data_IF_169736796973
#
_entry.id   IF_169736796973
#
_cell.length_a   1.000
_cell.length_b   1.000
_cell.length_c   1.000
_cell.angle_alpha   90.00
_cell.angle_beta   90.00
_cell.angle_gamma   90.00
#
_symmetry.space_group_name_H-M   'P 1'
#
loop_
_entity.id
_entity.type
_entity.pdbx_description
1 polymer ?
#
# COMPACT_ATOMS: atom_id res chain seq x y z
N UNK A 1 -34.50 -8.95 52.35
CA UNK A 1 -34.37 -8.01 50.90
C UNK A 1 -33.28 -7.10 51.27
N UNK A 2 -31.85 -8.08 50.81
CA UNK A 2 -31.72 -7.96 49.33
C UNK A 2 -31.36 -6.93 48.61
N UNK A 3 -30.06 -6.10 48.82
CA UNK A 3 -29.14 -5.26 47.44
C UNK A 3 -28.13 -5.72 47.96
N UNK A 4 -27.23 -6.27 47.58
CA UNK A 4 -25.54 -6.51 47.94
C UNK A 4 -24.91 -5.29 46.79
N UNK A 5 -24.53 -4.52 47.23
CA UNK A 5 -23.45 -3.74 46.89
C UNK A 5 -21.80 -3.90 46.95
N UNK A 6 -20.51 -4.25 46.25
CA UNK A 6 -19.54 -5.10 45.98
C UNK A 6 -18.34 -3.97 46.88
N UNK A 7 -17.63 -4.70 47.71
CA UNK A 7 -16.72 -4.22 48.41
C UNK A 7 -15.33 -4.12 47.35
N UNK A 8 -14.99 -2.64 47.54
CA UNK A 8 -13.51 -2.45 46.68
C UNK A 8 -12.13 -3.20 47.39
N UNK A 9 -11.72 -4.00 46.08
CA UNK A 9 -10.29 -4.97 46.71
C UNK A 9 -9.10 -3.69 46.09
N UNK A 10 -8.55 -3.22 47.19
CA UNK A 10 -7.30 -2.56 46.60
C UNK A 10 -6.03 -3.50 46.91
N UNK A 11 -5.43 -3.18 45.29
CA UNK A 11 -3.99 -4.53 45.64
C UNK A 11 -2.80 -3.82 45.63
N UNK A 12 -1.88 -3.99 46.90
CA UNK A 12 -1.09 -3.48 47.48
C UNK A 12 -0.04 -3.11 46.50
N UNK A 13 1.27 -2.53 46.69
CA UNK A 13 2.19 -2.40 45.75
C UNK A 13 3.47 -3.05 46.60
N UNK A 14 4.15 -3.98 45.69
CA UNK A 14 5.07 -4.67 46.10
C UNK A 14 6.37 -4.38 45.02
N UNK A 15 7.13 -3.40 45.15
CA UNK A 15 8.20 -2.85 45.14
C UNK A 15 8.69 -3.86 44.39
N UNK A 16 9.33 -3.99 42.92
CA UNK A 16 10.12 -4.77 42.63
C UNK A 16 11.38 -3.98 41.59
N UNK A 17 12.70 -3.94 42.10
CA UNK A 17 14.09 -3.22 41.78
C UNK A 17 14.23 -3.81 40.55
N UNK A 18 15.14 -2.79 40.14
CA UNK A 18 15.52 -2.53 38.14
C UNK A 18 16.33 -3.82 38.06
N UNK A 19 16.34 -4.83 37.50
CA UNK A 19 17.12 -6.12 37.12
C UNK A 19 18.39 -5.51 36.23
N UNK A 20 19.65 -5.24 37.26
CA UNK A 20 20.81 -4.91 36.81
C UNK A 20 21.23 -6.53 36.14
N UNK A 21 21.27 -6.42 34.91
CA UNK A 21 22.22 -7.95 34.00
C UNK A 21 23.74 -7.25 34.27
N UNK A 22 23.79 -8.16 35.06
CA UNK A 22 25.36 -9.01 35.67
C UNK A 22 25.86 -9.33 34.44
N UNK A 23 27.27 -9.17 34.21
CA UNK A 23 28.09 -9.54 33.00
C UNK A 23 28.65 -10.62 33.49
N UNK A 24 28.24 -12.13 33.20
CA UNK A 24 29.22 -12.93 33.10
C UNK A 24 28.20 -14.50 32.67
N UNK A 25 28.81 -15.34 31.80
CA UNK A 25 28.39 -16.82 31.57
C UNK A 25 26.89 -16.64 30.79
N UNK A 26 27.02 -17.20 29.65
CA UNK A 26 26.73 -17.88 29.13
C UNK A 26 27.01 -18.22 27.44
N UNK A 27 28.37 -19.31 27.11
CA UNK A 27 28.51 -19.91 26.29
C UNK A 27 27.73 -20.74 25.77
N UNK A 28 27.52 -21.08 24.78
CA UNK A 28 26.17 -21.86 23.86
C UNK A 28 24.56 -21.46 23.82
N UNK A 29 24.39 -20.73 22.18
CA UNK A 29 23.37 -21.11 22.00
C UNK A 29 22.89 -20.74 20.75
N UNK A 30 22.53 -21.10 20.00
CA UNK A 30 22.22 -21.78 18.45
C UNK A 30 20.88 -20.86 17.90
N UNK A 31 21.15 -19.49 18.02
CA UNK A 31 19.45 -18.51 17.63
C UNK A 31 19.85 -17.10 17.09
N UNK A 32 20.17 -17.30 16.02
CA UNK A 32 20.62 -15.89 14.57
C UNK A 32 19.61 -15.56 14.19
N UNK A 33 17.89 -15.94 14.75
CA UNK A 33 16.72 -15.48 13.93
C UNK A 33 16.24 -13.74 15.29
N UNK A 34 16.60 -14.33 16.61
CA UNK A 34 15.76 -13.56 17.68
C UNK A 34 16.42 -12.44 17.66
N UNK A 35 18.28 -12.15 17.56
CA UNK A 35 18.81 -11.06 17.57
C UNK A 35 18.48 -10.45 16.24
N UNK A 36 17.98 -10.27 14.57
CA UNK A 36 17.97 -9.77 13.70
C UNK A 36 16.56 -8.75 14.15
N UNK A 37 15.42 -9.56 14.76
CA UNK A 37 14.04 -8.44 14.72
C UNK A 37 14.26 -7.86 15.71
N UNK A 38 14.96 -8.13 17.03
CA UNK A 38 15.37 -7.29 17.97
C UNK A 38 16.64 -5.87 17.39
N UNK A 39 17.37 -6.31 16.41
CA UNK A 39 17.92 -5.25 16.01
C UNK A 39 17.01 -4.33 14.72
N UNK A 40 16.31 -4.69 14.10
CA UNK A 40 15.05 -4.06 13.72
C UNK A 40 14.09 -3.10 14.73
N UNK A 41 14.33 -3.24 15.44
CA UNK A 41 13.72 -3.11 17.31
C UNK A 41 14.75 -2.18 17.84
N UNK A 42 16.16 -1.99 17.61
CA UNK A 42 16.81 -1.41 18.10
C UNK A 42 16.70 0.29 17.60
N UNK A 43 16.51 1.03 18.84
CA UNK A 43 16.55 2.46 18.54
C UNK A 43 17.51 2.59 18.24
N UNK A 44 17.80 3.22 16.91
CA UNK A 44 19.05 4.19 16.54
C UNK A 44 19.20 5.27 17.22
N UNK A 45 20.62 6.27 17.32
CA UNK A 45 20.30 7.62 17.56
C UNK A 45 20.18 8.55 16.69
N UNK A 46 18.67 8.79 16.67
CA UNK A 46 18.55 9.71 15.62
C UNK A 46 17.97 11.00 15.91
N UNK A 47 19.07 12.11 15.03
CA UNK A 47 18.77 13.60 15.13
C UNK A 47 17.67 13.83 15.59
N UNK A 48 17.34 14.87 16.89
CA UNK A 48 16.21 14.92 17.85
C UNK A 48 15.20 16.38 16.75
N UNK A 49 14.19 15.39 15.98
CA UNK A 49 13.29 16.34 15.22
C UNK A 49 12.10 16.47 16.09
N UNK A 50 11.60 17.71 16.19
CA UNK A 50 10.66 18.45 16.94
C UNK A 50 9.22 17.72 16.56
N UNK A 51 8.26 17.26 17.37
CA UNK A 51 6.97 17.14 17.55
C UNK A 51 6.15 17.43 16.09
N UNK A 52 6.13 18.95 16.06
CA UNK A 52 5.82 19.39 15.15
C UNK A 52 6.31 19.17 13.64
N UNK A 53 7.77 18.97 13.56
CA UNK A 53 8.19 18.72 12.49
C UNK A 53 7.73 16.77 11.77
N UNK A 54 7.95 16.06 12.67
CA UNK A 54 7.47 14.93 12.83
C UNK A 54 6.12 14.55 12.37
N UNK A 55 5.19 15.46 13.22
CA UNK A 55 3.81 15.52 12.47
C UNK A 55 3.69 15.99 10.69
N UNK A 56 4.17 17.02 10.69
CA UNK A 56 3.89 17.88 9.17
C UNK A 56 4.52 16.53 8.19
N UNK A 57 5.88 15.64 8.60
CA UNK A 57 6.25 14.78 7.55
C UNK A 57 5.66 13.43 7.64
N UNK A 58 5.23 12.92 8.58
CA UNK A 58 3.87 12.23 8.52
C UNK A 58 2.66 12.43 7.45
N UNK A 59 2.10 13.84 7.57
CA UNK A 59 1.28 14.54 6.87
C UNK A 59 1.45 14.97 5.45
N UNK A 60 3.06 15.05 5.10
CA UNK A 60 3.31 15.45 4.06
C UNK A 60 3.45 13.84 3.45
N UNK A 61 3.87 12.79 3.94
CA UNK A 61 3.52 11.25 3.28
C UNK A 61 2.34 11.30 2.75
N UNK A 62 1.48 11.22 3.65
CA UNK A 62 0.24 10.56 3.68
C UNK A 62 -0.35 11.22 2.87
N UNK A 63 -0.49 12.56 2.82
CA UNK A 63 -0.61 13.31 1.91
C UNK A 63 -0.40 13.43 0.08
N UNK A 64 0.83 12.84 -0.15
CA UNK A 64 1.33 12.73 -1.46
C UNK A 64 1.12 11.32 -1.80
N UNK A 65 1.02 10.37 -0.63
CA UNK A 65 0.03 9.16 -1.16
C UNK A 65 -0.73 8.92 -1.45
N UNK A 66 -2.06 9.69 -1.12
CA UNK A 66 -2.97 9.96 -1.34
C UNK A 66 -3.68 10.85 -2.75
N UNK A 67 -2.69 11.33 -3.19
CA UNK A 67 -2.60 11.94 -4.23
C UNK A 67 -2.40 11.48 -5.74
N UNK A 68 -1.22 10.43 -5.19
CA UNK A 68 -1.11 9.35 -6.28
C UNK A 68 -2.12 8.02 -6.32
N UNK A 69 -2.65 7.63 -5.61
CA UNK A 69 -2.88 6.32 -5.20
C UNK A 69 -4.50 6.69 -5.50
N UNK A 70 -4.95 8.17 -5.03
CA UNK A 70 -6.26 8.89 -5.99
C UNK A 70 -6.55 8.41 -7.70
N UNK A 71 -5.28 8.47 -8.07
CA UNK A 71 -4.58 8.74 -9.64
C UNK A 71 -5.14 6.98 -10.00
N UNK A 72 -4.20 6.49 -8.93
CA UNK A 72 -3.53 5.36 -9.66
C UNK A 72 -4.83 4.15 -9.23
N UNK A 73 -5.80 3.95 -8.44
CA UNK A 73 -6.51 2.96 -7.73
C UNK A 73 -7.86 3.26 -9.14
N UNK A 74 -7.96 4.62 -8.69
CA UNK A 74 -9.19 5.37 -9.83
C UNK A 74 -8.80 4.70 -11.20
N UNK A 75 -7.85 4.56 -11.91
CA UNK A 75 -7.53 4.15 -13.11
C UNK A 75 -7.18 2.92 -13.07
N UNK A 76 -7.06 1.73 -11.96
CA UNK A 76 -7.04 0.45 -12.00
C UNK A 76 -8.24 0.07 -11.75
N UNK A 77 -9.41 0.79 -10.99
CA UNK A 77 -10.86 0.46 -11.03
C UNK A 77 -11.81 0.84 -12.41
N UNK A 78 -11.43 1.43 -13.43
CA UNK A 78 -11.83 1.45 -14.83
C UNK A 78 -11.22 0.44 -15.98
N UNK A 79 -9.86 -0.02 -15.62
CA UNK A 79 -9.34 -1.05 -16.54
C UNK A 79 -10.18 -2.00 -17.19
N UNK A 80 -10.72 -2.72 -16.41
CA UNK A 80 -11.83 -3.77 -17.29
C UNK A 80 -12.73 -2.99 -18.04
N UNK A 81 -13.44 -1.33 -18.06
CA UNK A 81 -14.36 -1.11 -18.75
C UNK A 81 -13.53 -0.24 -19.86
N UNK A 82 -12.10 0.58 -19.47
CA UNK A 82 -12.08 1.22 -20.14
C UNK A 82 -10.75 1.11 -21.78
N UNK A 83 -9.84 -0.47 -21.40
CA UNK A 83 -9.22 -1.16 -21.84
C UNK A 83 -9.61 -2.38 -22.02
N UNK A 84 -11.27 -2.71 -22.28
CA UNK A 84 -12.09 -4.21 -22.54
C UNK A 84 -11.69 -4.32 -23.57
N UNK A 85 -10.93 -4.01 -24.65
CA UNK A 85 -10.57 -4.43 -26.24
C UNK A 85 -9.19 -5.76 -25.84
N UNK A 86 -9.86 -6.50 -25.91
CA UNK A 86 -8.79 -8.43 -26.09
C UNK A 86 -8.50 -8.16 -24.93
N UNK A 87 -9.04 -7.69 -23.81
CA UNK A 87 -8.61 -8.28 -22.01
C UNK A 87 -7.35 -7.63 -21.36
N UNK A 88 -7.19 -6.66 -22.71
CA UNK A 88 -5.71 -6.01 -22.12
C UNK A 88 -5.60 -5.09 -21.06
N UNK A 89 -7.01 -4.31 -20.18
CA UNK A 89 -6.46 -4.08 -19.20
C UNK A 89 -7.02 -4.91 -17.86
N UNK A 90 -7.12 -5.75 -18.13
CA UNK A 90 -7.40 -6.64 -17.20
C UNK A 90 -5.87 -7.66 -16.90
N UNK A 91 -5.40 -8.03 -18.07
CA UNK A 91 -3.97 -8.66 -17.89
C UNK A 91 -2.57 -7.58 -17.50
N UNK A 92 -2.95 -6.64 -18.07
CA UNK A 92 -2.24 -5.10 -17.80
C UNK A 92 -2.08 -5.45 -15.96
N UNK A 93 -3.09 -5.45 -15.74
CA UNK A 93 -3.11 -5.26 -14.04
C UNK A 93 -2.70 -6.61 -13.17
N UNK A 94 -3.43 -7.98 -14.19
CA UNK A 94 -2.51 -9.09 -13.56
C UNK A 94 -0.64 -8.73 -13.50
N UNK A 95 -0.58 -8.38 -14.65
CA UNK A 95 1.09 -8.40 -14.37
C UNK A 95 1.95 -6.94 -13.50
N UNK A 96 0.89 -6.33 -13.14
CA UNK A 96 1.30 -5.45 -12.32
C UNK A 96 1.42 -6.01 -10.76
N UNK A 97 0.30 -6.63 -10.29
CA UNK A 97 0.24 -7.63 -9.27
C UNK A 97 1.35 -8.55 -9.15
N UNK A 98 1.66 -9.43 -10.64
CA UNK A 98 2.69 -10.14 -10.35
C UNK A 98 4.09 -9.32 -10.10
N UNK A 99 4.51 -8.53 -10.50
CA UNK A 99 6.02 -7.69 -10.38
C UNK A 99 5.77 -7.16 -9.03
N UNK A 100 4.49 -6.32 -8.75
CA UNK A 100 4.90 -5.89 -7.37
C UNK A 100 5.10 -6.69 -5.96
N UNK A 101 4.74 -8.03 -6.55
CA UNK A 101 4.79 -9.58 -5.33
C UNK A 101 6.19 -9.59 -5.49
N UNK A 102 7.28 -9.53 -6.43
CA UNK A 102 8.28 -9.89 -6.75
C UNK A 102 9.28 -8.65 -6.32
N UNK A 103 8.83 -7.60 -6.61
CA UNK A 103 9.89 -6.57 -6.70
C UNK A 103 9.67 -6.19 -4.92
N UNK A 104 8.55 -6.14 -4.03
CA UNK A 104 8.09 -6.01 -2.95
C UNK A 104 8.81 -6.72 -1.85
N UNK A 105 9.64 -8.22 -2.14
CA UNK A 105 10.38 -9.04 -1.69
C UNK A 105 11.80 -8.54 -1.68
N UNK A 106 12.42 -7.96 -3.19
CA UNK A 106 13.85 -8.07 -3.18
C UNK A 106 14.09 -6.97 -3.66
N UNK A 107 13.63 -5.37 -4.01
CA UNK A 107 14.01 -4.29 -3.78
C UNK A 107 13.92 -3.40 -2.25
N UNK A 108 12.88 -3.13 -1.68
CA UNK A 108 13.02 -1.90 -1.08
C UNK A 108 14.43 -2.26 -0.15
N UNK A 109 14.94 -2.94 0.46
CA UNK A 109 16.28 -2.75 1.00
C UNK A 109 17.01 -2.41 0.35
N UNK A 110 17.21 -2.80 -0.68
CA UNK A 110 18.12 -2.81 -1.46
C UNK A 110 18.33 -0.90 -1.74
N UNK A 111 17.03 -0.40 -1.93
CA UNK A 111 16.79 1.06 -2.36
C UNK A 111 16.44 1.59 -1.14
N UNK A 112 16.15 1.30 -0.23
CA UNK A 112 15.97 2.49 0.42
C UNK A 112 17.66 2.73 1.26
N UNK A 113 18.50 1.33 1.48
CA UNK A 113 19.82 1.60 1.87
C UNK A 113 20.32 2.30 0.81
N UNK A 114 20.62 2.49 -0.33
CA UNK A 114 21.29 3.17 -1.40
C UNK A 114 21.32 4.02 -1.73
N UNK A 115 19.68 4.56 -1.41
CA UNK A 115 18.96 5.98 -1.85
C UNK A 115 18.53 6.57 -0.91
N UNK A 116 18.16 6.27 0.21
CA UNK A 116 17.01 6.57 1.21
C UNK A 116 15.90 6.66 0.69
N UNK A 117 15.19 6.53 1.61
CA UNK A 117 14.07 6.10 1.92
C UNK A 117 12.92 7.77 0.94
N UNK A 118 13.40 8.73 0.93
CA UNK A 118 12.97 9.90 0.18
C UNK A 118 12.71 10.42 -1.25
N UNK A 119 14.10 9.77 -1.55
CA UNK A 119 14.61 9.41 -2.81
C UNK A 119 14.22 8.25 -3.45
N UNK A 120 14.33 7.29 -3.19
CA UNK A 120 13.07 6.13 -3.66
C UNK A 120 11.72 6.44 -3.30
N UNK A 121 11.08 7.30 -2.69
CA UNK A 121 9.55 7.09 -2.77
C UNK A 121 9.71 8.10 -4.07
N UNK A 122 9.88 9.26 -3.99
CA UNK A 122 9.99 9.95 -4.97
C UNK A 122 10.46 9.46 -6.61
N UNK A 123 11.73 8.42 -7.04
CA UNK A 123 11.76 7.74 -8.03
C UNK A 123 10.81 7.22 -8.11
N UNK A 124 10.03 6.34 -7.49
CA UNK A 124 9.16 5.60 -7.82
C UNK A 124 8.04 5.83 -8.08
N UNK A 125 7.32 7.26 -7.83
CA UNK A 125 6.04 7.65 -8.32
C UNK A 125 6.64 8.17 -9.56
N UNK A 126 7.81 8.82 -10.03
CA UNK A 126 8.30 8.92 -11.04
C UNK A 126 8.20 7.31 -12.43
N UNK A 127 8.51 6.27 -11.89
CA UNK A 127 8.77 5.36 -12.19
C UNK A 127 6.93 4.72 -12.76
N UNK A 128 6.41 4.93 -11.86
CA UNK A 128 4.71 4.75 -12.37
C UNK A 128 4.09 5.62 -13.39
N UNK A 129 4.57 6.76 -13.93
CA UNK A 129 4.13 7.61 -14.69
C UNK A 129 4.13 7.07 -16.15
N UNK A 130 4.98 6.16 -17.09
CA UNK A 130 4.60 5.60 -17.73
C UNK A 130 3.88 4.47 -18.23
N UNK A 131 3.30 4.25 -16.96
CA UNK A 131 1.60 3.28 -17.01
C UNK A 131 0.73 3.99 -16.95
N UNK A 132 0.59 5.03 -16.31
CA UNK A 132 -0.20 6.48 -16.36
C UNK A 132 -0.50 6.97 -18.16
N UNK A 133 0.75 7.07 -18.26
CA UNK A 133 0.78 7.71 -19.70
C UNK A 133 0.14 6.27 -20.49
N UNK A 134 0.83 5.30 -20.68
CA UNK A 134 0.39 4.08 -21.58
C UNK A 134 -1.18 3.68 -21.95
N UNK A 135 -2.35 4.22 -20.76
CA UNK A 135 -3.12 4.49 -20.98
C UNK A 135 -4.01 5.40 -22.14
N UNK A 136 -3.20 5.85 -22.42
CA UNK A 136 -3.60 7.16 -23.29
C UNK A 136 -3.85 6.35 -24.98
N UNK A 137 -3.50 5.36 -25.03
CA UNK A 137 -3.08 4.29 -26.54
C UNK A 137 -2.63 3.22 -25.70
N UNK A 138 -3.92 2.19 -25.39
CA UNK A 138 -3.52 0.97 -24.66
C UNK A 138 -3.02 -0.20 -25.50
N UNK A 139 -2.08 -0.17 -26.70
CA UNK A 139 -1.40 -0.76 -27.25
C UNK A 139 -0.49 -1.98 -26.35
N UNK A 140 -0.63 -3.15 -27.07
CA UNK A 140 -0.34 -4.52 -26.27
C UNK A 140 1.09 -4.32 -25.43
N UNK A 141 1.96 -3.93 -26.67
CA UNK A 141 3.72 -3.58 -26.94
C UNK A 141 3.63 -2.48 -25.52
N UNK A 142 3.26 -1.76 -25.52
CA UNK A 142 2.83 -0.48 -24.86
C UNK A 142 2.44 -1.10 -23.19
N UNK A 143 1.89 -1.06 -23.18
CA UNK A 143 0.75 -1.01 -21.53
C UNK A 143 1.51 -1.97 -21.02
N UNK A 144 2.11 -3.38 -21.50
CA UNK A 144 2.82 -4.42 -20.96
C UNK A 144 3.63 -4.16 -20.14
N UNK A 145 4.98 -3.68 -20.56
CA UNK A 145 6.53 -3.36 -19.84
C UNK A 145 6.01 -2.21 -19.40
N UNK A 146 4.88 -1.12 -19.43
CA UNK A 146 4.92 -0.38 -18.48
C UNK A 146 4.22 -0.70 -17.39
N UNK A 147 3.65 -2.05 -17.45
CA UNK A 147 3.01 -2.58 -15.94
C UNK A 147 3.76 -3.17 -15.36
N UNK A 148 4.68 -3.98 -16.05
CA UNK A 148 5.92 -4.98 -14.79
C UNK A 148 6.44 -3.38 -14.46
N UNK A 149 6.97 -2.61 -15.10
CA UNK A 149 7.96 -1.03 -14.67
C UNK A 149 6.89 -0.53 -13.23
N UNK A 150 5.16 -0.15 -13.38
CA UNK A 150 4.55 -0.23 -12.36
C UNK A 150 4.92 -0.51 -11.12
N UNK A 151 4.17 -1.95 -11.17
CA UNK A 151 4.15 -3.24 -10.16
C UNK A 151 5.89 -3.46 -9.98
N UNK A 152 6.93 -3.00 -10.40
CA UNK A 152 8.42 -3.14 -9.78
C UNK A 152 8.57 -1.95 -8.77
N UNK A 153 7.70 -0.65 -9.43
CA UNK A 153 8.04 0.82 -8.93
C UNK A 153 7.07 0.17 -7.06
N UNK A 154 5.61 -0.03 -7.32
CA UNK A 154 4.59 -0.19 -6.52
C UNK A 154 5.40 -0.70 -5.32
N UNK A 155 6.05 -1.79 -5.16
CA UNK A 155 6.73 -2.66 -4.15
C UNK A 155 7.42 -1.92 -3.20
N UNK A 156 8.93 -1.53 -3.40
CA UNK A 156 9.25 -0.16 -2.98
C UNK A 156 8.68 0.66 -2.46
N UNK A 157 7.41 1.34 -3.54
CA UNK A 157 7.18 2.63 -2.66
C UNK A 157 6.21 2.28 -1.44
N UNK A 158 5.45 1.51 -1.79
CA UNK A 158 5.04 0.76 -0.11
C UNK A 158 5.67 0.34 1.07
N UNK A 159 6.71 0.04 0.82
CA UNK A 159 7.96 -0.89 1.93
C UNK A 159 8.08 0.69 2.46
N UNK A 160 8.72 1.44 1.31
CA UNK A 160 9.50 2.96 1.96
C UNK A 160 8.76 3.91 2.54
N UNK A 161 7.42 4.10 2.55
CA UNK A 161 6.12 4.62 3.33
C UNK A 161 6.05 4.10 4.34
N UNK A 162 5.67 2.50 4.72
CA UNK A 162 5.34 2.22 6.01
C UNK A 162 6.79 2.29 6.83
N UNK A 163 8.37 2.10 6.28
CA UNK A 163 9.22 2.72 7.07
C UNK A 163 9.48 3.87 7.25
N UNK A 164 9.00 4.68 6.56
CA UNK A 164 9.08 6.30 7.25
C UNK A 164 8.30 6.38 8.21
N UNK A 165 7.19 5.97 8.15
CA UNK A 165 6.07 5.98 9.40
C UNK A 165 6.55 5.75 10.21
N UNK A 166 7.11 4.15 10.06
CA UNK A 166 7.50 3.59 11.35
C UNK A 166 8.75 3.97 12.38
N UNK A 167 9.54 4.74 11.49
CA UNK A 167 10.90 5.93 11.52
C UNK A 167 10.75 7.02 12.06
N UNK A 168 9.40 7.68 12.09
CA UNK A 168 8.40 8.75 12.56
C UNK A 168 7.96 8.48 13.85
N UNK A 169 7.14 7.14 13.79
CA UNK A 169 6.65 6.81 15.21
C UNK A 169 7.93 6.30 16.38
N UNK A 170 9.16 6.08 16.13
CA UNK A 170 10.39 5.76 16.76
C UNK A 170 10.89 7.59 17.19
N UNK A 171 10.88 8.08 16.22
CA UNK A 171 11.08 9.44 16.91
C UNK A 171 9.63 9.75 17.87
N UNK A 172 9.07 9.63 17.41
CA UNK A 172 8.16 10.77 18.33
C UNK A 172 7.63 9.80 19.64
N UNK A 173 8.29 8.47 19.60
CA UNK A 173 8.14 8.17 21.42
C UNK A 173 9.23 8.59 21.74
N UNK A 174 10.73 8.62 21.45
CA UNK A 174 11.62 9.35 22.01
C UNK A 174 11.24 10.73 22.39
N UNK A 175 10.44 11.78 22.09
CA UNK A 175 9.66 12.70 22.78
C UNK A 175 8.50 12.45 23.55
N UNK A 176 7.88 11.53 22.95
CA UNK A 176 6.94 11.53 24.28
C UNK A 176 6.88 10.35 24.90
N UNK A 177 7.65 9.88 26.00
CA UNK A 177 7.83 9.07 26.66
C UNK A 177 6.81 8.20 27.62
N UNK A 178 5.36 8.71 27.81
CA UNK A 178 4.40 8.48 28.25
C UNK A 178 3.64 7.14 27.62
N UNK A 179 3.87 7.32 26.31
CA UNK A 179 3.00 6.71 25.34
C UNK A 179 3.57 5.46 24.83
N UNK A 180 3.09 3.94 24.47
CA UNK A 180 3.68 2.96 24.29
C UNK A 180 4.24 2.82 22.85
N UNK A 181 4.79 2.45 22.00
CA UNK A 181 5.85 2.50 20.69
C UNK A 181 4.29 1.67 19.94
N UNK A 182 3.51 0.84 20.49
CA UNK A 182 2.13 0.30 19.70
C UNK A 182 1.45 1.12 19.84
N UNK A 183 0.70 1.94 20.40
CA UNK A 183 -0.09 2.98 20.58
C UNK A 183 0.43 4.17 19.30
N UNK A 184 1.41 4.71 19.25
CA UNK A 184 1.63 5.38 18.45
C UNK A 184 2.25 5.14 16.69
N UNK A 185 2.15 4.01 16.87
CA UNK A 185 2.40 3.04 15.57
C UNK A 185 0.81 3.02 15.07
N UNK A 186 0.22 2.51 16.20
CA UNK A 186 -1.57 1.93 15.32
C UNK A 186 -1.93 3.47 15.18
N UNK A 187 -2.03 4.79 15.79
CA UNK A 187 -2.33 6.20 15.37
C UNK A 187 -1.90 6.56 14.11
N UNK A 188 -0.55 6.60 13.55
CA UNK A 188 0.68 6.64 12.65
C UNK A 188 0.24 5.84 11.44
N UNK A 189 0.09 4.96 11.67
CA UNK A 189 -0.34 3.70 10.53
C UNK A 189 -2.04 3.83 10.37
N UNK A 190 -2.92 4.29 11.55
CA UNK A 190 -4.28 4.34 11.00
C UNK A 190 -4.44 5.43 10.16
N UNK A 191 -3.70 7.06 10.20
CA UNK A 191 -4.15 7.84 9.54
C UNK A 191 -2.99 7.79 8.15
N UNK A 192 -2.07 6.70 7.92
CA UNK A 192 -1.95 6.36 6.55
C UNK A 192 -3.06 5.64 5.95
N UNK A 193 -3.80 4.49 6.53
CA UNK A 193 -4.76 4.05 6.46
C UNK A 193 -6.00 4.78 6.09
N UNK A 194 -6.31 5.91 6.86
CA UNK A 194 -7.41 6.55 6.81
C UNK A 194 -7.27 7.59 4.89
N UNK A 195 -5.99 7.91 4.82
CA UNK A 195 -5.71 8.37 3.11
C UNK A 195 -5.55 7.66 2.44
N UNK A 196 -5.30 6.37 2.72
CA UNK A 196 -5.06 5.71 1.47
C UNK A 196 -6.61 4.65 0.90
N UNK A 197 -7.57 4.48 1.99
CA UNK A 197 -8.81 4.11 2.08
C UNK A 197 -9.69 5.42 1.49
N UNK A 198 -9.71 6.25 1.44
CA UNK A 198 -10.14 7.57 0.90
C UNK A 198 -10.19 7.58 -0.31
N UNK A 199 -8.95 7.42 -1.00
CA UNK A 199 -8.67 7.24 -2.42
C UNK A 199 -9.67 6.61 -3.32
N UNK A 200 -10.53 5.55 -2.72
CA UNK A 200 -11.60 5.13 -2.97
C UNK A 200 -12.08 5.70 -3.90
N UNK A 201 -12.57 6.56 -2.67
CA UNK A 201 -14.23 7.56 -2.76
C UNK A 201 -13.79 8.93 -3.79
N UNK A 202 -12.99 9.30 -3.22
CA UNK A 202 -12.44 10.50 -4.16
C UNK A 202 -12.10 10.10 -5.71
N UNK A 203 -11.37 9.29 -5.68
CA UNK A 203 -10.79 8.54 -7.12
C UNK A 203 -11.86 8.56 -7.96
N UNK A 204 -12.83 7.50 -7.50
CA UNK A 204 -14.16 7.24 -8.20
C UNK A 204 -14.60 8.49 -8.50
N UNK A 205 -15.05 9.07 -7.63
CA UNK A 205 -15.81 10.47 -7.81
C UNK A 205 -15.54 11.18 -8.92
N UNK A 206 -13.81 11.83 -9.19
CA UNK A 206 -13.61 11.84 -10.36
C UNK A 206 -13.76 11.79 -11.56
N UNK A 207 -13.74 10.31 -12.06
CA UNK A 207 -14.23 9.37 -12.56
C UNK A 207 -15.59 9.80 -12.94
N UNK A 208 -16.54 9.85 -12.14
CA UNK A 208 -18.24 9.46 -12.18
C UNK A 208 -17.88 10.92 -12.82
N UNK A 209 -17.75 12.29 -12.36
CA UNK A 209 -17.81 13.51 -13.04
C UNK A 209 -17.21 13.75 -14.25
N UNK A 210 -16.46 13.07 -15.03
CA UNK A 210 -15.70 12.76 -16.44
C UNK A 210 -16.62 12.07 -17.02
N UNK A 211 -16.48 10.78 -16.72
CA UNK A 211 -17.50 9.69 -17.55
C UNK A 211 -19.08 10.03 -17.91
N UNK A 212 -19.96 10.87 -16.91
CA UNK A 212 -20.89 10.92 -16.86
C UNK A 212 -21.98 11.18 -18.37
N UNK A 213 -22.55 10.63 -18.66
CA UNK A 213 -23.38 10.96 -19.83
C UNK A 213 -23.83 12.69 -20.19
N UNK A 214 -24.26 12.99 -20.64
CA UNK A 214 -24.51 14.17 -20.98
C UNK A 214 -26.47 14.31 -21.75
N UNK A 215 -26.86 14.04 -19.97
CA UNK A 215 -28.79 14.07 -19.85
C UNK A 215 -29.02 12.87 -20.60
N UNK A 216 -29.04 11.64 -20.24
CA UNK A 216 -29.98 10.66 -20.16
C UNK A 216 -31.26 11.30 -19.83
N UNK A 217 -32.51 11.66 -20.95
CA UNK A 217 -34.06 11.44 -20.76
C UNK A 217 -34.02 10.80 -20.36
N UNK A 218 -35.32 10.62 -19.32
CA UNK A 218 -35.69 9.21 -18.53
C UNK A 218 -36.27 8.17 -19.51
N UNK A 219 -35.64 7.16 -19.90
CA UNK A 219 -35.98 6.55 -20.29
C UNK A 219 -37.17 5.38 -19.94
N UNK A 220 -38.35 5.75 -20.47
CA UNK A 220 -38.88 5.10 -19.53
C UNK A 220 -39.04 3.45 -19.88
N UNK A 221 -38.26 2.84 -19.37
CA UNK A 221 -38.00 1.29 -19.15
C UNK A 221 -39.18 0.75 -18.63
N UNK A 222 -39.86 0.35 -19.71
CA UNK A 222 -40.81 -0.47 -19.46
C UNK A 222 -40.56 -1.16 -20.63
N UNK A 223 -39.55 -3.16 -20.18
CA UNK A 223 -40.12 -4.13 -20.92
C UNK A 223 -38.50 -4.02 -21.57
N UNK A 224 -37.41 -4.55 -20.52
CA UNK A 224 -36.48 -5.35 -21.02
C UNK A 224 -36.74 -6.53 -19.57
N UNK A 225 -36.54 -7.54 -19.51
CA UNK A 225 -36.05 -8.88 -18.54
C UNK A 225 -34.92 -8.66 -18.34
N UNK A 226 -33.76 -7.40 -17.80
CA UNK A 226 -32.31 -7.48 -17.66
C UNK A 226 -32.60 -8.57 -16.13
N UNK A 227 -31.98 -9.29 -16.12
CA UNK A 227 -31.66 -10.53 -15.17
C UNK A 227 -30.62 -9.94 -14.67
N UNK A 228 -30.72 -9.75 -13.36
CA UNK A 228 -28.94 -9.36 -12.71
C UNK A 228 -28.55 -10.08 -11.53
N UNK A 229 -27.34 -10.22 -10.71
CA UNK A 229 -27.04 -10.77 -9.77
C UNK A 229 -27.03 -12.16 -10.56
N UNK A 230 -27.34 -13.21 -9.62
CA UNK A 230 -27.41 -14.91 -9.86
C UNK A 230 -28.42 -15.26 -10.91
N UNK A 231 -28.85 -14.83 -11.33
CA UNK A 231 -29.82 -15.03 -13.11
C UNK A 231 -28.84 -14.27 -13.64
N UNK A 232 -28.06 -13.49 -13.66
CA UNK A 232 -27.59 -12.77 -14.57
C UNK A 232 -27.13 -13.89 -16.05
N UNK A 233 -27.58 -13.81 -17.05
CA UNK A 233 -27.03 -14.80 -18.37
C UNK A 233 -26.60 -13.92 -19.32
N UNK A 234 -25.46 -14.12 -19.73
CA UNK A 234 -24.63 -13.68 -20.54
C UNK A 234 -24.98 -13.21 -22.33
N UNK A 235 -25.97 -14.01 -22.48
CA UNK A 235 -26.29 -14.60 -23.81
C UNK A 235 -28.04 -14.43 -23.72
N UNK A 236 -28.97 -13.15 -23.62
CA UNK A 236 -30.12 -13.40 -24.09
C UNK A 236 -30.09 -12.60 -25.27
N UNK A 237 -30.11 -12.72 -26.96
CA UNK A 237 -30.03 -12.69 -27.69
C UNK A 237 -28.93 -11.73 -28.32
N UNK A 238 -28.15 -12.52 -28.79
CA UNK A 238 -26.77 -11.59 -29.56
C UNK A 238 -27.10 -10.02 -30.37
N UNK A 239 -28.18 -9.53 -30.24
CA UNK A 239 -28.41 -8.10 -30.51
C UNK A 239 -28.76 -6.45 -29.80
N UNK A 240 -27.80 -6.92 -28.72
CA UNK A 240 -28.45 -6.65 -27.39
C UNK A 240 -27.07 -5.36 -26.92
N UNK A 241 -26.57 -4.42 -28.06
CA UNK A 241 -25.44 -4.42 -27.48
C UNK A 241 -25.66 -2.94 -26.05
N UNK A 242 -25.69 -3.81 -24.67
CA UNK A 242 -25.76 -2.69 -23.58
C UNK A 242 -24.76 -1.48 -24.00
N UNK A 243 -25.48 0.00 -23.64
CA UNK A 243 -24.85 1.28 -24.20
C UNK A 243 -23.27 1.38 -23.29
N UNK A 244 -23.81 0.97 -22.13
CA UNK A 244 -23.31 0.88 -20.93
C UNK A 244 -21.54 -0.07 -20.70
N UNK A 245 -21.86 -0.91 -21.81
CA UNK A 245 -20.27 -1.50 -21.92
C UNK A 245 -19.57 -1.09 -23.02
N UNK A 246 -20.30 0.02 -23.61
CA UNK A 246 -19.27 0.77 -24.96
C UNK A 246 -18.22 1.68 -23.94
N UNK A 247 -16.70 1.21 -24.42
CA UNK A 247 -15.82 1.79 -23.63
C UNK A 247 -15.78 3.63 -23.77
N UNK A 248 -15.37 4.35 -23.30
CA UNK A 248 -15.60 6.19 -23.33
C UNK A 248 -14.83 6.59 -24.63
N UNK A 249 -15.32 7.36 -24.98
CA UNK A 249 -15.05 8.39 -25.96
C UNK A 249 -13.72 9.01 -25.79
N UNK A 250 -12.51 9.07 -26.76
CA UNK A 250 -11.49 9.45 -26.67
C UNK A 250 -11.01 10.57 -25.99
N UNK A 251 -11.64 11.39 -25.94
CA UNK A 251 -11.76 12.64 -25.38
C UNK A 251 -11.93 12.90 -23.93
N UNK A 252 -12.63 12.07 -23.45
CA UNK A 252 -13.15 11.80 -22.12
C UNK A 252 -11.92 10.62 -20.86
N UNK A 253 -11.01 9.72 -22.06
CA UNK A 253 -10.63 8.79 -21.44
C UNK A 253 -8.95 10.16 -21.52
N UNK A 254 -8.76 10.88 -22.51
CA UNK A 254 -7.25 11.86 -22.33
C UNK A 254 -7.46 12.60 -21.76
N UNK A 255 -8.79 13.05 -20.83
CA UNK A 255 -9.18 14.21 -20.10
C UNK A 255 -8.84 13.19 -18.85
N UNK A 256 -9.21 12.28 -18.17
CA UNK A 256 -9.23 11.31 -17.32
C UNK A 256 -7.48 10.96 -17.08
N UNK A 257 -7.50 10.51 -18.34
CA UNK A 257 -5.67 10.01 -17.80
C UNK A 257 -4.74 10.95 -17.42
N UNK A 258 -5.22 12.42 -18.26
CA UNK A 258 -4.22 13.43 -17.63
C UNK A 258 -4.39 14.23 -16.83
N UNK A 259 -5.60 13.58 -16.06
CA UNK A 259 -5.57 14.22 -14.53
C UNK A 259 -4.61 13.19 -13.78
N UNK A 260 -4.74 11.77 -14.05
CA UNK A 260 -4.09 11.22 -12.83
C UNK A 260 -2.61 11.17 -13.33
N UNK A 261 -2.44 11.19 -14.39
CA UNK A 261 -0.67 11.62 -14.40
C UNK A 261 -0.48 12.99 -13.82
N UNK A 262 -1.17 13.96 -13.67
CA UNK A 262 -0.86 15.01 -13.55
C UNK A 262 -0.46 14.92 -11.64
N UNK A 263 -1.49 14.16 -11.11
CA UNK A 263 -1.50 13.53 -9.56
C UNK A 263 -0.60 12.97 -9.22
N UNK A 264 0.23 12.05 -10.10
CA UNK A 264 1.36 11.40 -9.61
C UNK A 264 2.47 12.47 -9.90
N UNK A 265 2.67 13.40 -10.78
CA UNK A 265 3.59 14.32 -10.57
C UNK A 265 3.75 15.70 -9.76
N UNK A 266 2.21 15.56 -9.14
CA UNK A 266 2.31 16.47 -7.98
C UNK A 266 2.56 16.30 -7.04
N UNK A 267 2.38 14.70 -6.87
CA UNK A 267 2.70 14.18 -5.39
C UNK A 267 4.59 13.66 -5.80
N UNK A 268 4.86 13.41 -6.73
CA UNK A 268 6.66 13.29 -6.53
C UNK A 268 7.01 15.02 -6.16
N UNK A 269 6.46 15.84 -6.45
CA UNK A 269 6.99 16.89 -6.19
C UNK A 269 6.34 17.74 -4.49
N UNK A 270 5.37 16.90 -4.37
CA UNK A 270 4.81 17.23 -2.86
C UNK A 270 6.00 17.03 -1.65
N UNK A 271 6.14 15.20 -2.25
CA UNK A 271 7.24 14.26 -1.58
C UNK A 271 8.75 15.04 -1.99
N UNK A 272 9.28 15.45 -2.87
CA UNK A 272 10.66 15.88 -3.11
C UNK A 272 10.74 17.01 -2.54
N UNK A 273 9.84 17.88 -2.61
CA UNK A 273 10.13 19.05 -1.72
C UNK A 273 9.81 19.58 -0.76
N UNK A 274 8.72 18.74 0.14
CA UNK A 274 8.02 19.06 2.00
C UNK A 274 8.79 17.78 2.98
N UNK A 275 8.75 16.98 1.99
CA UNK A 275 9.20 15.51 3.17
C UNK A 275 10.73 15.70 4.01
N UNK A 276 11.06 15.82 4.82
CA UNK A 276 12.73 15.88 5.53
C UNK A 276 12.72 14.52 5.13
N UNK A 277 14.50 14.41 4.55
CA UNK A 277 15.14 13.50 4.45
C UNK A 277 15.44 12.49 5.76
N UNK A 278 15.17 10.95 5.68
CA UNK A 278 15.46 10.16 6.77
C UNK A 278 17.07 10.99 6.87
N UNK A 279 18.01 11.26 7.10
CA UNK A 279 19.11 11.12 7.54
C UNK A 279 19.72 9.81 7.78
N UNK A 280 21.13 9.35 6.98
CA UNK A 280 21.14 7.80 6.60
C UNK A 280 22.06 7.20 8.19
N UNK A 281 20.71 7.13 9.21
CA UNK A 281 21.37 6.12 10.54
C UNK A 281 21.21 4.90 9.79
N UNK A 282 21.26 4.63 8.87
CA UNK A 282 21.11 3.15 8.13
C UNK A 282 22.91 3.08 7.13
N UNK A 283 24.25 3.79 7.51
CA UNK A 283 25.31 3.59 6.68
C UNK A 283 25.77 2.66 8.18
N UNK A 284 25.64 2.27 9.33
CA UNK A 284 26.17 1.16 10.03
C UNK A 284 26.10 -0.43 10.08
N UNK A 285 25.73 -0.99 8.82
CA UNK A 285 26.32 -2.17 8.71
C UNK A 285 26.76 -2.67 7.87
N UNK A 286 28.06 -3.12 8.05
CA UNK A 286 29.19 -3.41 6.93
C UNK A 286 28.90 -4.38 5.92
N UNK A 287 29.14 -3.32 4.59
CA UNK A 287 29.34 -4.49 3.22
C UNK A 287 29.43 -5.85 3.18
N UNK A 288 28.83 -6.84 3.01
CA UNK A 288 29.00 -7.64 3.03
C UNK A 288 27.88 -8.59 1.85
N UNK A 289 28.22 -8.31 0.34
CA UNK A 289 27.81 -8.96 -0.78
C UNK A 289 26.46 -9.37 -0.96
N UNK A 290 25.69 -9.14 -2.27
CA UNK A 290 24.99 -9.13 -3.10
C UNK A 290 24.37 -10.90 -2.92
N UNK A 291 23.02 -11.01 -3.20
CA UNK A 291 22.40 -12.65 -3.72
C UNK A 291 22.30 -12.80 -2.63
N UNK A 292 23.16 -13.56 -1.78
CA UNK A 292 22.73 -14.77 -0.06
C UNK A 292 22.23 -13.82 0.75
N UNK A 293 22.27 -12.35 0.73
CA UNK A 293 21.50 -11.79 1.31
C UNK A 293 19.98 -12.04 1.04
N UNK A 294 19.36 -11.85 -0.16
CA UNK A 294 18.47 -11.49 -0.32
C UNK A 294 17.88 -13.31 -0.69
N UNK A 295 18.78 -14.16 -0.91
CA UNK A 295 18.22 -15.82 -0.35
C UNK A 295 17.97 -16.06 0.40
N UNK A 296 18.67 -15.82 1.79
CA UNK A 296 18.42 -15.83 3.12
C UNK A 296 17.53 -15.12 3.82
N UNK A 297 17.09 -13.90 2.57
CA UNK A 297 15.36 -13.41 3.45
C UNK A 297 14.69 -13.95 2.88
N UNK A 298 14.73 -14.63 1.46
CA UNK A 298 13.31 -15.35 1.06
C UNK A 298 13.43 -16.84 1.72
N UNK A 299 14.42 -17.36 2.24
CA UNK A 299 14.37 -18.09 2.90
C UNK A 299 14.31 -17.98 4.53
N UNK A 300 14.29 -16.67 5.12
CA UNK A 300 13.42 -16.39 6.06
C UNK A 300 12.06 -16.39 6.44
N UNK A 301 11.64 -15.57 5.24
CA UNK A 301 10.55 -15.66 4.94
C UNK A 301 9.39 -16.53 4.65
N UNK A 302 10.19 -17.67 4.18
CA UNK A 302 9.59 -19.32 3.50
C UNK A 302 9.76 -19.90 5.12
N UNK A 303 10.41 -19.77 5.61
CA UNK A 303 10.79 -20.40 7.22
C UNK A 303 9.55 -19.87 7.92
N UNK A 304 9.52 -17.95 8.05
CA UNK A 304 8.39 -17.68 8.95
C UNK A 304 7.27 -18.01 8.81
N UNK A 305 6.92 -18.45 6.74
CA UNK A 305 5.87 -19.09 6.92
C UNK A 305 5.14 -20.04 7.19
N UNK A 306 6.15 -20.96 7.70
CA UNK A 306 6.00 -22.53 8.11
C UNK A 306 6.05 -22.70 10.10
N UNK A 307 6.24 -21.69 10.31
CA UNK A 307 5.71 -21.54 11.62
C UNK A 307 4.40 -21.85 12.43
N UNK A 308 4.33 -22.75 13.44
CA UNK A 308 2.80 -23.67 13.54
C UNK A 308 2.02 -22.51 13.77
N UNK A 309 2.10 -21.25 14.81
CA UNK A 309 1.91 -20.01 15.00
C UNK A 309 0.94 -19.17 13.79
N UNK A 310 2.15 -18.80 12.84
CA UNK A 310 1.38 -18.27 11.70
C UNK A 310 0.76 -18.95 10.18
N UNK A 311 0.74 -20.55 10.34
CA UNK A 311 0.44 -21.01 9.45
C UNK A 311 -1.08 -20.60 8.95
N UNK A 312 -2.29 -20.12 10.08
CA UNK A 312 -3.19 -19.98 9.73
C UNK A 312 -3.70 -18.34 9.17
N UNK A 313 -2.34 -17.95 9.50
CA UNK A 313 -2.42 -16.37 8.44
C UNK A 313 -2.01 -16.59 7.15
N UNK A 314 -1.44 -17.30 6.35
CA UNK A 314 -1.55 -18.05 5.30
C UNK A 314 -2.16 -17.57 4.13
N UNK A 315 -3.72 -19.16 4.52
CA UNK A 315 -4.87 -19.15 3.94
C UNK A 315 -5.26 -17.99 3.94
N UNK A 316 -6.17 -17.74 5.28
CA UNK A 316 -6.46 -16.06 5.57
C UNK A 316 -6.29 -14.50 4.74
N UNK A 317 -4.79 -14.84 4.22
CA UNK A 317 -4.19 -14.07 3.20
C UNK A 317 -4.37 -14.26 1.94
N UNK A 318 -4.16 -15.51 1.51
CA UNK A 318 -4.78 -16.11 -0.12
C UNK A 318 -6.59 -15.54 -0.12
N UNK A 319 -7.42 -15.84 0.82
CA UNK A 319 -8.59 -16.08 0.78
C UNK A 319 -9.08 -14.60 0.74
N UNK A 320 -8.49 -13.20 1.84
CA UNK A 320 -8.42 -12.29 1.50
C UNK A 320 -7.85 -11.73 -0.15
N UNK A 321 -6.45 -12.19 -0.73
CA UNK A 321 -6.54 -11.57 -1.67
C UNK A 321 -7.42 -12.08 -3.18
N UNK A 322 -7.54 -13.06 -3.08
CA UNK A 322 -9.04 -13.90 -3.78
C UNK A 322 -10.26 -13.00 -3.82
N UNK A 323 -10.78 -12.85 -2.25
CA UNK A 323 -11.55 -11.64 -2.55
C UNK A 323 -11.47 -10.19 -2.96
N UNK A 324 -10.75 -9.49 -2.53
CA UNK A 324 -10.04 -8.19 -3.31
C UNK A 324 -9.78 -8.29 -5.01
N UNK A 325 -9.57 -9.45 -5.69
CA UNK A 325 -9.50 -9.59 -7.01
C UNK A 325 -11.10 -9.90 -7.57
N UNK A 326 -11.50 -10.92 -6.77
CA UNK A 326 -13.21 -10.93 -7.33
C UNK A 326 -13.99 -9.71 -7.16
N UNK A 327 -13.62 -8.79 -5.92
CA UNK A 327 -14.69 -6.98 -6.01
C UNK A 327 -13.56 -6.34 -7.13
N UNK A 328 -12.78 -6.23 -7.17
CA UNK A 328 -12.06 -5.44 -8.47
C UNK A 328 -12.27 -6.26 -9.31
N UNK A 329 -11.87 -7.31 -10.45
CA UNK A 329 -12.41 -7.89 -11.67
C UNK A 329 -13.87 -7.67 -12.10
N UNK A 330 -14.65 -8.69 -11.11
CA UNK A 330 -15.96 -9.42 -11.52
C UNK A 330 -17.39 -8.57 -11.14
N UNK A 331 -17.48 -7.40 -10.44
CA UNK A 331 -18.49 -6.54 -9.75
C UNK A 331 -18.49 -5.36 -10.47
N UNK A 332 -17.21 -5.41 -11.99
CA UNK A 332 -16.96 -3.77 -12.77
C UNK A 332 -17.56 -4.58 -14.13
N UNK A 333 -17.83 -5.28 -14.53
CA UNK A 333 -18.75 -6.06 -15.62
C UNK A 333 -19.65 -6.08 -15.59
#
# INVERSE_FOLDING_TARGET
MMEEEPAAFYVEDNVTQPLLISNNSINSDPSGSSSLFLSALRPRDHQTMSKKRIVKNVLVLNSSFFIFFLGFQSLSNLQSTMNSAKGIGMESQAAIYAASMVSSLLLPEFLIKTFGCKRTIVFMFLCSVPYLISNFNPTYEFIMPCSILMGIAIGPLNTAGAFYVNEMSFRYQKITLTESMETILARFFGLLSFFLENTQIWGNLVSYYILRPAMIPIMNHTNTSTTCGIDFEKDVDGNGTNPNLQPPSDDKRYLLVSMYVLSAIIAATLMGLFLDKLENDVKNEREEKNCKAILWRLLAAAKQATLSDQILLLPITILCGLELAFYTGEITE
#
